data_IF_909966425605
#
_entry.id   IF_909966425605
#
_cell.length_a   1.000
_cell.length_b   1.000
_cell.length_c   1.000
_cell.angle_alpha   90.00
_cell.angle_beta   90.00
_cell.angle_gamma   90.00
#
_symmetry.space_group_name_H-M   'P 1'
#
loop_
_entity.id
_entity.type
_entity.pdbx_description
1 polymer ?
#
# COMPACT_ATOMS: atom_id res chain seq x y z
N UNK A 1 24.41 0.62 16.81
CA UNK A 1 24.19 -0.16 15.05
C UNK A 1 24.35 -1.16 14.96
N UNK A 2 23.68 -1.77 14.48
CA UNK A 2 22.77 -1.18 13.25
C UNK A 2 21.32 -0.54 13.89
N UNK A 3 20.47 -0.04 13.49
CA UNK A 3 18.96 1.10 13.98
C UNK A 3 18.82 2.07 12.78
N UNK A 4 17.88 2.03 12.79
CA UNK A 4 16.70 2.93 11.66
C UNK A 4 16.45 4.34 12.44
N UNK A 5 15.94 5.05 12.07
CA UNK A 5 14.71 6.42 12.23
C UNK A 5 14.31 6.54 10.94
N UNK A 6 12.69 6.13 11.36
CA UNK A 6 11.75 6.27 9.90
C UNK A 6 10.92 7.18 10.29
N UNK A 7 10.50 8.21 9.18
CA UNK A 7 9.71 9.64 9.19
C UNK A 7 8.32 8.99 7.88
N UNK A 8 7.53 9.86 8.26
CA UNK A 8 6.36 9.91 7.14
C UNK A 8 5.87 11.55 7.64
N UNK A 9 6.35 12.22 6.70
CA UNK A 9 5.56 13.74 6.74
C UNK A 9 5.96 14.05 5.26
N UNK A 10 5.53 15.74 5.38
CA UNK A 10 5.16 16.45 3.85
C UNK A 10 6.62 16.90 3.46
N UNK A 11 7.11 17.13 2.80
CA UNK A 11 8.22 17.74 1.77
C UNK A 11 7.71 18.78 0.57
N UNK A 12 8.62 19.92 0.40
CA UNK A 12 8.52 20.88 -0.35
C UNK A 12 8.93 20.96 -1.32
N UNK A 13 8.97 20.81 -2.45
CA UNK A 13 10.17 21.38 -3.75
C UNK A 13 9.00 22.69 -4.41
N UNK A 14 10.33 23.56 -4.50
CA UNK A 14 9.45 24.74 -5.75
C UNK A 14 9.83 24.63 -7.22
N UNK A 15 8.78 23.46 -7.31
CA UNK A 15 8.78 22.96 -8.59
C UNK A 15 8.40 24.11 -10.04
N UNK A 16 9.24 24.35 -10.91
CA UNK A 16 9.10 25.61 -12.12
C UNK A 16 7.99 24.89 -12.91
N UNK A 17 7.83 23.78 -12.89
CA UNK A 17 6.40 23.18 -14.06
C UNK A 17 5.80 22.27 -13.78
N UNK A 18 5.25 22.04 -12.91
CA UNK A 18 4.03 21.07 -12.42
C UNK A 18 3.60 20.66 -13.33
N UNK A 19 3.25 19.26 -12.98
CA UNK A 19 3.08 18.02 -14.31
C UNK A 19 2.71 17.15 -14.06
N UNK A 20 1.88 16.25 -14.74
CA UNK A 20 1.97 14.55 -14.86
C UNK A 20 1.35 14.53 -13.63
N UNK A 21 -0.19 14.98 -13.00
CA UNK A 21 -0.95 14.62 -11.69
C UNK A 21 0.29 14.44 -10.68
N UNK A 22 0.23 13.59 -9.90
CA UNK A 22 1.00 13.52 -8.90
C UNK A 22 2.52 13.91 -8.63
N UNK A 23 2.89 13.57 -9.97
CA UNK A 23 4.37 13.25 -10.14
C UNK A 23 4.87 14.54 -10.04
N UNK A 24 4.39 15.32 -10.56
CA UNK A 24 5.39 16.94 -10.06
C UNK A 24 4.58 17.42 -9.90
N UNK A 25 4.50 17.90 -7.92
CA UNK A 25 3.74 18.95 -7.54
C UNK A 25 4.40 19.48 -6.80
N UNK A 26 4.20 20.61 -5.70
CA UNK A 26 5.22 21.25 -4.77
C UNK A 26 5.06 20.84 -3.60
N UNK A 27 3.66 20.13 -3.35
CA UNK A 27 3.82 19.37 -2.06
C UNK A 27 3.36 17.95 -1.98
N UNK A 28 4.39 17.04 -1.32
CA UNK A 28 3.74 15.60 -1.22
C UNK A 28 4.12 15.24 -0.34
N UNK A 29 4.01 13.98 0.45
CA UNK A 29 4.46 12.80 1.68
C UNK A 29 5.82 11.99 0.83
N UNK A 30 6.63 12.19 1.86
CA UNK A 30 7.24 10.99 1.47
C UNK A 30 7.61 10.15 2.66
N UNK A 31 8.28 8.72 2.42
CA UNK A 31 8.12 7.62 3.82
C UNK A 31 9.62 7.52 3.27
N UNK A 32 10.50 7.95 5.10
CA UNK A 32 11.80 7.53 4.59
C UNK A 32 12.13 7.05 5.66
N UNK A 33 13.36 6.30 5.74
CA UNK A 33 13.96 5.74 6.81
C UNK A 33 15.77 5.61 6.70
N UNK A 34 15.83 6.57 7.73
CA UNK A 34 17.31 6.66 8.19
C UNK A 34 18.00 5.59 9.17
N UNK A 35 19.07 4.64 7.64
CA UNK A 35 19.38 3.09 8.61
C UNK A 35 20.94 3.56 9.01
N UNK A 36 21.20 4.02 9.89
CA UNK A 36 22.58 3.81 10.64
C UNK A 36 23.34 2.36 10.93
N UNK A 37 24.53 2.55 10.01
CA UNK A 37 25.01 1.11 10.08
C UNK A 37 27.17 1.61 10.24
N UNK A 38 27.46 0.38 10.57
CA UNK A 38 29.17 0.44 11.07
C UNK A 38 29.47 0.56 9.23
N UNK A 39 30.38 1.33 9.41
CA UNK A 39 31.37 1.37 8.01
C UNK A 39 31.82 0.18 7.83
N UNK A 40 31.93 0.24 6.45
CA UNK A 40 32.13 -1.87 5.74
C UNK A 40 31.67 -2.64 6.29
N UNK A 41 29.90 -1.70 6.90
CA UNK A 41 28.77 -3.22 6.58
C UNK A 41 27.89 -2.53 5.86
N UNK A 42 28.05 -1.31 5.43
CA UNK A 42 26.75 -0.87 4.43
C UNK A 42 26.50 -1.33 3.08
N UNK A 43 27.62 -1.93 2.48
CA UNK A 43 26.75 -2.78 1.25
C UNK A 43 26.29 -3.71 1.49
N UNK A 44 26.36 -4.12 2.49
CA UNK A 44 25.70 -5.60 2.85
C UNK A 44 23.75 -4.79 3.49
N UNK A 45 23.77 -3.89 3.91
CA UNK A 45 22.52 -3.28 4.29
C UNK A 45 21.98 -2.98 3.21
N UNK A 46 22.88 -2.36 2.39
CA UNK A 46 22.18 -1.22 1.26
C UNK A 46 21.33 -2.36 0.19
N UNK A 47 22.21 -3.52 0.12
CA UNK A 47 21.15 -4.84 -1.21
C UNK A 47 20.57 -5.26 -0.18
N UNK A 48 20.51 -5.41 1.32
CA UNK A 48 19.18 -5.98 2.14
C UNK A 48 18.59 -5.14 2.04
N UNK A 49 18.27 -3.82 1.62
CA UNK A 49 17.42 -2.69 2.02
C UNK A 49 17.01 -2.25 0.59
N UNK A 50 17.58 -2.47 -0.49
CA UNK A 50 17.17 -2.86 -2.07
C UNK A 50 16.17 -4.14 -2.27
N UNK A 51 16.59 -5.26 -1.51
CA UNK A 51 15.70 -6.62 -1.78
C UNK A 51 14.37 -6.57 -1.34
N UNK A 52 14.39 -6.14 0.20
CA UNK A 52 13.67 -6.23 1.21
C UNK A 52 12.53 -5.02 0.91
N UNK A 53 12.53 -3.81 0.16
CA UNK A 53 11.86 -2.62 -0.56
C UNK A 53 11.37 -3.26 -1.66
N UNK A 54 11.90 -3.68 -2.58
CA UNK A 54 11.37 -4.67 -3.91
C UNK A 54 10.35 -5.37 -3.58
N UNK A 55 10.31 -6.49 -3.06
CA UNK A 55 9.89 -7.33 -1.52
C UNK A 55 8.14 -6.95 -1.46
N UNK A 56 8.73 -6.16 -0.69
CA UNK A 56 7.28 -4.89 0.18
C UNK A 56 6.16 -4.43 -0.93
N UNK A 57 6.66 -3.68 -2.08
CA UNK A 57 6.08 -3.87 -3.57
C UNK A 57 4.95 -5.08 -3.64
N UNK A 58 5.83 -5.92 -4.05
CA UNK A 58 5.45 -6.96 -4.50
C UNK A 58 4.22 -7.74 -3.51
N UNK A 59 4.51 -7.91 -2.07
CA UNK A 59 4.01 -8.29 -1.43
C UNK A 59 2.36 -8.18 -1.41
N UNK A 60 2.51 -6.40 -1.57
CA UNK A 60 1.42 -5.94 -1.57
C UNK A 60 0.54 -5.56 -3.02
N UNK A 61 1.04 -6.67 -4.04
CA UNK A 61 0.23 -6.77 -4.84
C UNK A 61 0.79 -6.04 -6.22
N UNK A 62 1.84 -5.24 -6.28
CA UNK A 62 2.39 -5.00 -7.63
C UNK A 62 3.14 -6.10 -8.46
N UNK A 63 2.72 -6.36 -9.71
CA UNK A 63 2.92 -7.35 -10.14
C UNK A 63 4.30 -7.16 -10.51
N UNK A 64 5.75 -8.08 -10.10
CA UNK A 64 6.99 -7.89 -10.53
C UNK A 64 7.20 -7.81 -12.04
N UNK A 65 6.49 -7.74 -13.20
CA UNK A 65 7.32 -7.53 -14.33
C UNK A 65 7.31 -5.90 -14.40
N UNK A 66 6.21 -5.11 -13.74
CA UNK A 66 5.99 -3.59 -13.77
C UNK A 66 7.20 -2.95 -12.61
N UNK A 67 8.09 -3.70 -12.34
CA UNK A 67 9.13 -3.51 -11.09
C UNK A 67 10.62 -3.72 -11.78
N UNK A 68 11.08 -2.64 -11.61
CA UNK A 68 12.61 -2.84 -11.80
C UNK A 68 13.44 -2.31 -11.02
N UNK A 69 14.73 -2.96 -11.31
CA UNK A 69 15.70 -1.43 -10.02
C UNK A 69 16.19 -0.92 -11.59
N UNK A 70 16.70 0.67 -10.91
CA UNK A 70 17.62 1.05 -12.43
C UNK A 70 18.94 1.55 -11.11
N UNK A 71 20.12 1.44 -11.31
CA UNK A 71 21.57 1.35 -10.98
C UNK A 71 21.79 2.96 -11.41
N UNK A 72 22.19 3.88 -10.38
CA UNK A 72 22.64 5.08 -10.98
C UNK A 72 24.06 5.20 -11.89
N UNK A 73 24.15 5.76 -12.79
CA UNK A 73 25.45 5.55 -13.46
C UNK A 73 26.78 6.92 -12.80
N UNK A 74 27.80 6.44 -12.74
CA UNK A 74 28.49 7.11 -11.15
C UNK A 74 28.59 8.69 -11.49
N UNK A 75 27.84 9.28 -12.74
CA UNK A 75 28.08 10.99 -13.15
C UNK A 75 26.43 11.14 -12.61
N UNK A 76 25.76 10.35 -12.22
CA UNK A 76 24.55 11.21 -11.92
C UNK A 76 24.63 10.67 -10.24
N UNK A 77 25.27 10.48 -9.66
CA UNK A 77 25.42 10.26 -8.32
C UNK A 77 25.03 11.40 -7.22
N UNK A 78 24.51 11.83 -6.47
CA UNK A 78 24.96 12.79 -5.77
C UNK A 78 26.10 12.71 -5.21
N UNK A 79 26.84 14.24 -4.64
CA UNK A 79 28.28 14.04 -4.46
C UNK A 79 28.39 13.23 -2.88
N UNK A 80 27.37 13.25 -2.58
CA UNK A 80 27.36 12.23 -1.22
C UNK A 80 27.25 10.75 -1.20
N UNK A 81 26.51 10.07 -2.52
CA UNK A 81 26.31 9.01 -2.46
C UNK A 81 27.57 7.96 -3.23
N UNK A 82 27.69 6.97 -2.11
CA UNK A 82 28.40 5.74 -2.78
C UNK A 82 27.73 5.04 -3.48
N UNK A 83 25.84 4.50 -3.90
CA UNK A 83 25.55 4.01 -4.73
C UNK A 83 24.46 4.58 -3.62
N UNK A 84 23.63 4.43 -5.94
CA UNK A 84 21.78 4.92 -5.01
C UNK A 84 21.54 3.35 -6.28
N UNK A 85 20.36 3.01 -5.87
CA UNK A 85 19.52 1.90 -6.89
C UNK A 85 17.85 2.86 -6.79
N UNK A 86 17.29 3.21 -7.78
CA UNK A 86 16.09 3.56 -7.74
C UNK A 86 15.30 2.03 -8.00
N UNK A 87 13.80 1.93 -7.51
CA UNK A 87 12.75 0.84 -7.56
C UNK A 87 12.41 2.01 -8.30
N UNK A 88 11.81 1.08 -9.79
CA UNK A 88 10.88 2.27 -10.58
C UNK A 88 10.04 1.50 -10.91
N UNK A 89 8.73 1.95 -11.43
CA UNK A 89 7.37 1.21 -11.81
C UNK A 89 7.26 1.86 -13.10
N UNK A 90 6.40 1.05 -13.73
CA UNK A 90 6.50 0.99 -14.80
C UNK A 90 4.99 1.72 -15.61
N UNK A 91 5.30 3.07 -15.00
CA UNK A 91 4.07 3.81 -15.00
C UNK A 91 3.02 4.67 -16.89
N UNK A 92 4.42 3.96 -17.74
CA UNK A 92 4.04 3.98 -19.27
C UNK A 92 3.99 5.19 -19.41
N UNK A 93 4.53 6.35 -18.91
CA UNK A 93 4.94 7.53 -19.41
C UNK A 93 5.13 7.75 -20.55
N UNK A 94 4.86 9.17 -21.88
CA UNK A 94 4.95 9.71 -22.86
C UNK A 94 6.36 9.87 -23.17
N UNK A 95 7.27 8.75 -23.59
CA UNK A 95 8.61 8.81 -24.03
C UNK A 95 9.50 8.23 -22.82
N UNK A 96 8.99 7.49 -21.88
CA UNK A 96 9.66 6.49 -20.92
C UNK A 96 8.89 5.50 -20.31
N UNK A 97 8.77 4.17 -20.48
CA UNK A 97 8.00 3.13 -19.97
C UNK A 97 8.14 3.57 -17.77
N UNK A 98 9.53 4.08 -17.64
CA UNK A 98 9.83 4.23 -16.37
C UNK A 98 9.37 5.09 -15.87
N UNK A 99 8.98 5.20 -14.20
CA UNK A 99 9.47 6.20 -13.59
C UNK A 99 9.79 5.60 -12.00
N UNK A 100 10.71 6.64 -11.05
CA UNK A 100 10.77 6.14 -10.05
C UNK A 100 9.92 6.40 -8.76
N UNK A 101 10.07 5.20 -8.35
CA UNK A 101 9.03 4.71 -7.53
C UNK A 101 9.56 5.56 -5.74
N UNK A 102 10.65 4.81 -5.31
CA UNK A 102 11.17 4.78 -4.01
C UNK A 102 13.32 4.65 -4.38
N UNK A 103 13.71 5.19 -4.33
CA UNK A 103 15.30 5.52 -3.96
C UNK A 103 16.14 5.02 -2.67
N UNK A 104 16.81 3.55 -3.09
CA UNK A 104 17.98 3.70 -2.24
C UNK A 104 19.08 4.22 -1.98
N UNK A 105 19.60 4.66 -1.48
CA UNK A 105 20.89 5.37 -1.54
C UNK A 105 21.82 5.12 0.11
N UNK A 106 23.18 4.47 -0.39
CA UNK A 106 24.42 4.48 0.81
C UNK A 106 24.68 5.58 0.96
N UNK A 107 24.79 6.44 1.62
CA UNK A 107 25.32 8.18 1.76
C UNK A 107 26.42 8.35 2.88
N UNK A 108 27.02 7.48 2.93
CA UNK A 108 27.95 7.21 4.10
C UNK A 108 27.91 7.61 5.04
N UNK A 109 29.03 8.84 5.26
CA UNK A 109 28.95 9.34 6.68
C UNK A 109 28.76 10.89 6.47
N UNK A 110 28.10 11.09 5.25
CA UNK A 110 28.09 12.49 4.72
C UNK A 110 27.20 13.84 5.78
N UNK A 111 25.86 13.11 6.30
CA UNK A 111 24.77 13.79 6.49
C UNK A 111 25.49 13.90 8.14
N UNK A 112 25.97 13.18 8.68
CA UNK A 112 26.21 12.95 10.56
C UNK A 112 27.75 13.88 10.53
N UNK A 113 28.39 13.63 9.65
CA UNK A 113 29.72 14.67 9.42
C UNK A 113 29.69 16.21 9.23
N UNK A 114 28.22 16.48 8.15
CA UNK A 114 28.12 18.00 8.17
C UNK A 114 26.90 18.87 8.87
N UNK A 115 26.04 17.98 9.63
CA UNK A 115 25.69 17.92 10.62
C UNK A 115 26.21 18.50 11.86
N UNK A 116 27.46 17.43 12.23
CA UNK A 116 28.30 17.45 13.76
C UNK A 116 29.40 19.00 13.37
N UNK A 117 29.90 19.22 12.03
CA UNK A 117 30.78 20.02 11.86
C UNK A 117 29.80 21.64 12.25
N UNK A 118 28.54 21.26 11.56
CA UNK A 118 27.75 22.69 11.39
C UNK A 118 26.74 23.05 13.31
N UNK A 119 26.65 22.08 13.76
CA UNK A 119 26.52 22.17 14.86
C UNK A 119 27.14 22.20 16.26
N UNK A 120 28.46 21.19 15.90
CA UNK A 120 28.96 21.74 17.04
C UNK A 120 29.11 20.40 18.06
N UNK A 121 28.28 19.56 18.13
CA UNK A 121 27.41 18.15 18.47
C UNK A 121 28.26 16.93 18.03
N UNK A 122 29.23 16.35 18.72
CA UNK A 122 29.82 14.96 18.66
C UNK A 122 28.46 13.85 18.41
N UNK A 123 27.81 13.84 16.72
CA UNK A 123 27.27 12.88 16.32
C UNK A 123 27.99 11.13 16.22
N UNK A 124 28.90 11.21 16.92
CA UNK A 124 30.09 9.31 16.35
C UNK A 124 28.96 8.94 17.76
N UNK A 125 29.68 7.34 17.07
CA UNK A 125 28.88 6.02 17.99
C UNK A 125 30.39 5.95 18.75
N UNK A 126 29.71 5.50 19.75
CA UNK A 126 31.15 5.36 20.75
C UNK A 126 31.00 3.56 21.29
N UNK A 127 31.50 2.59 20.15
CA UNK A 127 31.33 1.09 20.83
C UNK A 127 32.42 1.04 21.51
N UNK A 128 31.45 0.22 22.94
CA UNK A 128 31.85 -0.45 24.24
C UNK A 128 32.73 -1.48 23.66
N UNK A 129 32.25 -2.32 22.63
CA UNK A 129 32.98 -3.47 22.20
C UNK A 129 34.68 -3.60 22.34
N UNK A 130 34.70 -2.69 20.75
CA UNK A 130 36.15 -2.28 20.40
C UNK A 130 36.66 -1.12 20.94
N UNK A 131 35.99 -0.36 21.86
CA UNK A 131 36.55 0.80 22.20
C UNK A 131 37.17 2.26 21.43
N UNK A 132 36.30 2.51 20.55
CA UNK A 132 36.65 3.21 19.51
C UNK A 132 35.06 3.68 19.31
N UNK A 133 35.72 5.03 18.31
CA UNK A 133 34.29 6.12 17.80
C UNK A 133 34.88 6.18 16.64
N UNK A 134 33.40 5.72 15.66
CA UNK A 134 33.18 5.89 14.65
C UNK A 134 31.88 7.01 13.85
N UNK A 135 31.64 7.13 13.07
CA UNK A 135 30.68 8.13 12.16
C UNK A 135 29.74 7.34 11.29
N UNK A 136 28.33 6.89 12.40
CA UNK A 136 27.83 5.59 11.27
C UNK A 136 27.37 6.35 9.62
N UNK A 137 27.78 4.91 8.56
CA UNK A 137 27.31 5.47 7.70
C UNK A 137 25.70 5.35 8.04
N UNK A 138 24.94 5.74 6.30
CA UNK A 138 23.31 6.01 6.44
C UNK A 138 23.17 5.33 5.18
N UNK A 139 22.27 4.34 5.29
CA UNK A 139 21.22 3.49 4.35
C UNK A 139 19.84 4.50 4.13
N UNK A 140 19.74 5.07 3.18
CA UNK A 140 18.06 5.66 2.81
C UNK A 140 17.28 4.91 1.81
N UNK A 141 16.27 4.36 2.51
CA UNK A 141 15.10 4.19 1.54
C UNK A 141 14.11 5.45 1.58
N UNK A 142 14.27 6.16 0.42
CA UNK A 142 13.12 7.27 0.52
C UNK A 142 12.07 6.79 -0.82
N UNK A 143 10.82 6.58 0.09
CA UNK A 143 9.52 6.53 -1.09
C UNK A 143 8.74 7.56 -1.02
N UNK A 144 8.18 7.79 -2.58
CA UNK A 144 7.13 9.09 -2.35
C UNK A 144 5.55 8.20 -2.06
N UNK A 145 5.34 8.76 -1.18
CA UNK A 145 4.03 8.03 -0.62
C UNK A 145 2.70 8.31 -1.90
N UNK A 146 2.53 9.05 -2.73
CA UNK A 146 1.44 9.88 -3.46
C UNK A 146 1.79 8.56 -5.03
N UNK A 147 3.16 8.39 -4.73
CA UNK A 147 3.75 7.73 -6.41
C UNK A 147 3.28 6.22 -6.26
N UNK A 148 3.74 5.44 -4.81
CA UNK A 148 3.47 4.86 -4.36
C UNK A 148 1.81 4.15 -3.95
N UNK A 149 1.19 4.88 -3.87
CA UNK A 149 -0.48 4.91 -3.98
C UNK A 149 -0.78 4.88 -5.25
N UNK A 150 -0.54 5.81 -5.95
CA UNK A 150 -0.60 5.83 -7.72
C UNK A 150 -0.34 4.60 -8.23
N UNK A 151 0.92 3.55 -8.34
CA UNK A 151 1.69 2.83 -8.27
C UNK A 151 0.50 1.24 -7.90
N UNK A 152 0.17 1.34 -6.94
CA UNK A 152 -0.85 0.37 -6.34
C UNK A 152 -2.33 0.27 -7.08
N UNK A 153 -2.89 1.56 -7.05
CA UNK A 153 -4.26 1.63 -8.16
C UNK A 153 -4.05 1.74 -9.33
N UNK A 154 -2.51 1.99 -10.33
CA UNK A 154 -2.78 1.29 -11.83
C UNK A 154 -2.75 0.20 -11.91
N UNK A 155 -1.62 -0.81 -11.23
CA UNK A 155 -1.33 -2.09 -10.64
C UNK A 155 -2.76 -2.94 -10.98
N UNK A 156 -3.48 -2.58 -9.79
CA UNK A 156 -4.60 -3.43 -9.31
C UNK A 156 -5.48 -2.70 -10.28
N UNK A 157 -6.00 -2.11 -11.33
CA UNK A 157 -6.44 -1.49 -12.43
C UNK A 157 -6.84 -2.88 -13.37
N UNK A 158 -8.16 -3.70 -13.46
CA UNK A 158 -8.14 -4.44 -13.85
C UNK A 158 -9.65 -4.36 -14.22
N UNK A 159 -10.00 -4.79 -16.01
CA UNK A 159 -11.12 -4.80 -16.70
C UNK A 159 -11.47 -6.26 -16.80
N UNK A 160 -12.65 -7.64 -16.24
CA UNK A 160 -12.71 -8.71 -16.49
C UNK A 160 -14.23 -8.74 -16.65
N UNK A 161 -14.22 -10.41 -16.88
CA UNK A 161 -16.18 -10.30 -17.58
C UNK A 161 -16.76 -10.95 -15.89
N UNK A 162 -17.85 -10.61 -15.83
CA UNK A 162 -18.55 -10.74 -14.68
C UNK A 162 -19.85 -11.30 -15.54
N UNK A 163 -21.10 -11.94 -14.83
CA UNK A 163 -22.08 -12.68 -14.92
C UNK A 163 -23.25 -11.32 -14.68
N UNK A 164 -23.91 -11.09 -15.61
CA UNK A 164 -25.24 -9.83 -15.57
C UNK A 164 -26.46 -10.89 -15.49
N UNK A 165 -27.38 -10.09 -14.60
CA UNK A 165 -29.01 -10.59 -14.84
C UNK A 165 -29.90 -10.75 -15.39
N UNK A 166 -29.27 -11.05 -16.77
CA UNK A 166 -29.82 -11.45 -18.10
C UNK A 166 -29.53 -13.14 -18.29
N UNK A 167 -28.59 -13.51 -17.88
CA UNK A 167 -28.05 -14.69 -18.09
C UNK A 167 -26.71 -14.34 -19.27
N UNK A 168 -26.13 -13.21 -19.47
CA UNK A 168 -25.06 -13.14 -20.32
C UNK A 168 -23.87 -12.76 -19.25
N UNK A 169 -22.77 -12.51 -19.93
CA UNK A 169 -21.54 -11.66 -19.20
C UNK A 169 -21.35 -9.91 -19.68
N UNK A 170 -21.17 -9.20 -18.72
CA UNK A 170 -20.92 -7.88 -18.43
C UNK A 170 -19.52 -7.53 -18.41
N UNK A 171 -18.70 -6.57 -18.83
CA UNK A 171 -17.28 -6.03 -18.68
C UNK A 171 -17.34 -5.22 -17.32
N UNK A 172 -16.60 -5.72 -16.12
CA UNK A 172 -16.03 -5.45 -14.86
C UNK A 172 -15.24 -4.94 -15.02
N UNK A 173 -15.33 -3.28 -14.16
CA UNK A 173 -14.02 -2.69 -13.74
C UNK A 173 -14.06 -3.02 -11.90
N UNK A 174 -12.95 -3.48 -11.87
CA UNK A 174 -12.55 -4.14 -10.35
C UNK A 174 -10.96 -3.34 -9.62
N UNK A 175 -10.65 -2.93 -8.75
CA UNK A 175 -9.29 -2.77 -8.07
C UNK A 175 -9.09 -4.13 -7.59
N UNK A 176 -8.13 -4.95 -8.14
CA UNK A 176 -7.57 -6.20 -7.75
C UNK A 176 -6.75 -5.53 -6.33
N UNK A 177 -6.78 -4.61 -5.30
CA UNK A 177 -5.83 -3.72 -4.54
C UNK A 177 -5.65 -5.54 -3.07
N UNK A 178 -4.62 -5.17 -2.92
CA UNK A 178 -4.16 -6.18 -1.59
C UNK A 178 -5.39 -6.02 -0.55
N UNK A 179 -5.56 -7.04 0.15
CA UNK A 179 -6.78 -6.54 1.07
C UNK A 179 -6.38 -5.56 2.06
N UNK A 180 -5.11 -5.42 2.25
CA UNK A 180 -4.65 -4.76 3.33
C UNK A 180 -4.16 -3.12 3.32
N UNK A 181 -4.31 -3.27 1.85
CA UNK A 181 -4.65 -1.62 1.25
C UNK A 181 -5.81 -1.07 0.76
N UNK A 182 -7.16 -1.72 0.48
CA UNK A 182 -8.07 -1.47 0.77
C UNK A 182 -8.82 -0.64 1.23
N UNK A 183 -9.35 0.50 0.65
CA UNK A 183 -10.20 1.17 1.67
C UNK A 183 -11.10 0.89 2.32
N UNK A 184 -11.99 0.18 1.84
CA UNK A 184 -13.19 -0.71 2.77
C UNK A 184 -12.58 -1.77 2.71
N UNK A 185 -13.30 -2.85 3.69
CA UNK A 185 -12.69 -4.14 3.98
C UNK A 185 -13.94 -4.88 3.63
N UNK A 186 -14.86 -4.53 4.37
CA UNK A 186 -15.89 -5.15 4.31
C UNK A 186 -17.61 -4.06 3.83
N UNK A 187 -18.08 -4.68 2.65
CA UNK A 187 -19.71 -4.27 2.44
C UNK A 187 -20.45 -4.69 2.72
N UNK A 188 -21.44 -3.99 3.91
CA UNK A 188 -22.72 -4.68 4.57
C UNK A 188 -23.85 -4.45 3.64
N UNK A 189 -24.49 -4.98 2.98
CA UNK A 189 -25.54 -4.82 2.01
C UNK A 189 -27.02 -5.48 1.65
N UNK A 190 -28.18 -5.11 2.42
CA UNK A 190 -29.65 -5.53 2.26
C UNK A 190 -30.25 -6.13 1.02
N UNK A 191 -30.41 -6.89 0.78
CA UNK A 191 -31.28 -7.26 -0.51
C UNK A 191 -32.12 -6.24 -0.90
N UNK A 192 -32.43 -5.68 -0.02
CA UNK A 192 -34.11 -4.50 -0.48
C UNK A 192 -33.74 -3.72 0.65
N UNK A 193 -34.17 -2.32 0.63
CA UNK A 193 -34.39 -1.57 1.57
C UNK A 193 -35.58 -1.99 2.81
N UNK A 194 -36.39 -3.23 3.17
CA UNK A 194 -37.04 -3.20 3.85
C UNK A 194 -36.48 -3.27 4.82
N UNK A 195 -37.17 -2.67 5.91
CA UNK A 195 -36.58 -2.87 7.50
C UNK A 195 -36.00 -3.85 7.95
N UNK A 196 -37.36 -5.52 7.73
CA UNK A 196 -36.64 -6.80 8.16
C UNK A 196 -35.92 -6.99 7.59
N UNK A 197 -34.79 -6.56 6.46
CA UNK A 197 -33.55 -6.74 6.39
C UNK A 197 -32.46 -5.30 6.17
N UNK A 198 -33.46 -4.32 6.41
CA UNK A 198 -32.43 -3.44 6.83
C UNK A 198 -31.58 -3.38 7.92
N UNK A 199 -32.67 -3.57 8.65
CA UNK A 199 -32.13 -3.72 10.75
C UNK A 199 -30.89 -4.28 10.76
N UNK A 200 -31.31 -5.57 10.46
CA UNK A 200 -29.92 -6.62 10.77
C UNK A 200 -28.53 -6.08 9.89
N UNK A 201 -29.00 -5.90 8.98
CA UNK A 201 -27.56 -5.31 7.66
C UNK A 201 -27.11 -4.15 9.28
N UNK A 202 -27.49 -3.22 9.59
CA UNK A 202 -27.50 -2.53 9.52
C UNK A 202 -26.44 -2.21 11.18
N UNK A 203 -27.12 -3.63 11.97
CA UNK A 203 -27.06 -4.47 13.32
C UNK A 203 -25.13 -5.04 12.96
N UNK A 204 -25.22 -5.81 12.01
CA UNK A 204 -24.28 -6.31 11.36
C UNK A 204 -23.17 -5.31 11.00
N UNK A 205 -23.10 -4.61 10.30
CA UNK A 205 -22.09 -3.50 10.05
C UNK A 205 -21.43 -2.77 11.35
N UNK A 206 -22.47 -2.13 11.76
CA UNK A 206 -22.22 -1.54 13.21
C UNK A 206 -21.29 -2.46 14.23
N UNK A 207 -21.46 -3.68 14.42
CA UNK A 207 -20.44 -4.86 14.83
C UNK A 207 -18.89 -5.12 14.14
N UNK A 208 -19.08 -5.05 12.88
CA UNK A 208 -18.02 -5.20 11.95
C UNK A 208 -17.27 -3.81 12.05
N UNK A 209 -17.78 -2.77 12.23
CA UNK A 209 -16.74 -1.17 12.04
C UNK A 209 -16.13 -1.31 13.38
N UNK A 210 -16.64 -1.84 14.77
CA UNK A 210 -15.50 -2.09 15.82
C UNK A 210 -13.96 -2.69 15.30
N UNK A 211 -14.14 -3.43 14.07
CA UNK A 211 -13.00 -4.20 13.70
C UNK A 211 -12.37 -3.55 12.37
N UNK A 212 -13.29 -3.33 11.26
CA UNK A 212 -12.43 -2.90 10.51
C UNK A 212 -13.36 -1.73 10.02
N UNK A 213 -12.89 -0.69 8.70
CA UNK A 213 -13.51 -0.21 7.37
C UNK A 213 -14.62 -1.00 6.93
N UNK A 214 -15.58 -0.21 7.26
CA UNK A 214 -17.31 -0.48 7.14
C UNK A 214 -17.86 -0.06 6.23
N UNK A 215 -18.43 -0.41 5.25
CA UNK A 215 -19.43 0.17 3.98
C UNK A 215 -21.06 -0.30 4.33
N UNK A 216 -22.03 0.50 4.35
CA UNK A 216 -23.28 0.24 4.62
C UNK A 216 -24.00 0.71 3.29
N UNK A 217 -24.88 0.06 2.31
CA UNK A 217 -25.07 0.96 1.12
C UNK A 217 -26.93 0.02 1.25
N UNK A 218 -27.85 0.80 0.90
CA UNK A 218 -29.10 0.54 0.93
C UNK A 218 -29.45 0.94 -0.97
N UNK A 219 -28.44 1.59 -1.32
CA UNK A 219 -29.25 2.36 -2.88
C UNK A 219 -28.67 1.28 -3.66
N UNK A 220 -29.87 1.38 -5.20
CA UNK A 220 -30.15 0.87 -5.84
C UNK A 220 -30.31 -0.33 -5.40
N UNK A 221 -30.22 -1.73 -6.96
CA UNK A 221 -30.28 -3.05 -6.94
C UNK A 221 -28.64 -3.65 -6.43
N UNK A 222 -29.01 -5.04 -6.33
CA UNK A 222 -28.01 -5.43 -4.99
C UNK A 222 -26.63 -4.98 -6.30
N UNK A 223 -26.83 -5.84 -7.52
CA UNK A 223 -26.10 -6.37 -8.47
C UNK A 223 -25.55 -4.74 -8.97
N UNK A 224 -25.74 -3.65 -8.61
CA UNK A 224 -25.32 -2.43 -8.72
C UNK A 224 -24.31 -1.56 -7.71
N UNK A 225 -24.58 -2.41 -6.31
CA UNK A 225 -23.99 -2.12 -4.81
C UNK A 225 -22.54 -3.43 -5.05
N UNK A 226 -22.76 -4.36 -5.66
CA UNK A 226 -21.11 -5.20 -6.02
C UNK A 226 -20.21 -4.72 -6.93
N UNK A 227 -21.03 -3.76 -7.93
CA UNK A 227 -20.26 -3.12 -9.10
C UNK A 227 -19.78 -1.69 -8.69
N UNK A 228 -20.03 -0.91 -7.49
CA UNK A 228 -19.58 -0.16 -6.90
C UNK A 228 -18.55 -0.37 -5.97
N UNK A 229 -18.77 -1.35 -4.96
CA UNK A 229 -17.52 -2.15 -4.17
C UNK A 229 -16.18 -2.69 -4.86
N UNK A 230 -16.77 -3.29 -6.34
CA UNK A 230 -15.61 -4.20 -6.71
C UNK A 230 -14.68 -2.73 -7.56
N UNK A 231 -15.34 -1.60 -8.03
CA UNK A 231 -14.78 -0.21 -8.47
C UNK A 231 -13.56 0.02 -7.38
N UNK A 232 -14.35 -0.35 -5.97
CA UNK A 232 -13.00 0.45 -5.11
C UNK A 232 -12.25 -0.52 -4.19
N UNK A 233 -12.38 -1.82 -5.07
CA UNK A 233 -11.54 -2.54 -4.51
C UNK A 233 -11.82 -3.28 -3.12
N UNK A 234 -13.12 -2.87 -2.94
CA UNK A 234 -13.59 -3.85 -1.26
C UNK A 234 -13.55 -5.52 -1.31
N UNK A 235 -13.02 -5.93 -0.76
CA UNK A 235 -12.38 -7.85 -0.53
C UNK A 235 -13.84 -8.10 -0.51
N UNK A 236 -14.65 -8.21 0.44
CA UNK A 236 -15.52 -8.10 0.67
C UNK A 236 -17.22 -8.03 1.00
N UNK A 237 -18.08 -8.67 0.01
CA UNK A 237 -19.43 -8.33 0.47
C UNK A 237 -20.74 -8.94 1.32
N UNK A 238 -20.83 -8.44 2.07
CA UNK A 238 -21.97 -9.35 2.74
C UNK A 238 -23.37 -9.11 2.54
N UNK A 239 -23.84 -10.09 2.34
CA UNK A 239 -25.61 -9.37 1.33
C UNK A 239 -26.79 -10.48 3.10
N UNK A 240 -27.60 -9.88 3.09
CA UNK A 240 -28.17 -9.68 4.29
C UNK A 240 -29.46 -10.16 3.41
N UNK A 241 -30.17 -11.09 3.17
CA UNK A 241 -31.47 -11.26 2.42
C UNK A 241 -32.37 -12.09 2.90
N UNK A 242 -33.63 -12.16 2.24
CA UNK A 242 -34.62 -13.41 3.27
C UNK A 242 -34.36 -14.50 3.66
N UNK A 243 -33.68 -14.95 3.19
CA UNK A 243 -33.25 -16.30 3.70
C UNK A 243 -32.54 -16.20 5.23
N UNK A 244 -31.64 -15.14 5.37
CA UNK A 244 -31.46 -15.00 6.87
C UNK A 244 -32.58 -14.66 7.91
N UNK A 245 -33.31 -14.32 7.49
CA UNK A 245 -34.57 -14.51 8.63
C UNK A 245 -34.99 -15.46 9.05
N UNK A 246 -34.79 -16.62 8.38
CA UNK A 246 -34.66 -18.02 8.52
C UNK A 246 -33.46 -18.85 9.04
N UNK A 247 -32.70 -18.54 8.44
CA UNK A 247 -31.14 -19.25 8.97
C UNK A 247 -30.51 -18.87 9.65
N UNK A 248 -30.72 -17.88 9.68
CA UNK A 248 -29.91 -16.69 10.08
C UNK A 248 -28.07 -16.90 10.15
N UNK A 249 -27.97 -16.54 8.85
CA UNK A 249 -26.90 -17.14 7.88
C UNK A 249 -26.94 -15.66 6.65
N UNK A 250 -25.55 -15.00 6.17
CA UNK A 250 -25.32 -14.27 5.60
C UNK A 250 -24.63 -14.67 4.26
N UNK A 251 -25.02 -14.47 3.11
CA UNK A 251 -23.76 -14.55 1.92
C UNK A 251 -22.88 -13.62 1.82
N UNK A 252 -21.68 -14.12 1.80
CA UNK A 252 -20.31 -13.51 1.96
C UNK A 252 -20.16 -13.95 0.20
N UNK A 253 -19.88 -12.58 -0.03
CA UNK A 253 -19.17 -12.53 -1.69
C UNK A 253 -17.71 -12.04 -1.91
N UNK A 254 -16.85 -12.81 -2.13
CA UNK A 254 -15.80 -12.27 -2.08
C UNK A 254 -15.36 -11.50 -3.81
N UNK A 255 -14.60 -10.65 -3.80
CA UNK A 255 -14.34 -9.92 -4.63
C UNK A 255 -13.70 -10.19 -6.02
N UNK A 256 -12.51 -10.85 -5.84
CA UNK A 256 -12.02 -11.45 -7.20
C UNK A 256 -12.41 -12.64 -7.94
N UNK A 257 -12.39 -14.06 -7.12
CA UNK A 257 -13.36 -15.03 -7.27
C UNK A 257 -14.65 -14.72 -7.46
N UNK A 258 -15.36 -13.66 -6.94
CA UNK A 258 -17.42 -13.59 -7.43
C UNK A 258 -17.86 -14.59 -6.86
N UNK A 259 -17.14 -15.33 -5.88
CA UNK A 259 -17.46 -16.86 -5.21
C UNK A 259 -18.24 -16.30 -4.32
N UNK A 260 -19.26 -17.34 -4.06
CA UNK A 260 -20.66 -16.80 -2.27
C UNK A 260 -20.70 -17.78 -1.85
N UNK A 261 -20.24 -17.45 -0.42
CA UNK A 261 -20.07 -18.62 0.92
C UNK A 261 -21.45 -18.06 1.65
N UNK A 262 -22.59 -18.87 2.29
CA UNK A 262 -23.28 -18.99 3.34
C UNK A 262 -22.92 -19.60 4.77
N UNK A 263 -22.53 -18.01 5.43
CA UNK A 263 -22.07 -18.14 6.88
C UNK A 263 -23.22 -17.61 7.81
N UNK A 264 -23.27 -18.65 8.89
CA UNK A 264 -23.72 -17.76 10.02
C UNK A 264 -23.36 -16.42 10.83
N UNK A 265 -24.38 -15.69 10.85
CA UNK A 265 -24.19 -14.78 11.37
C UNK A 265 -23.09 -14.50 12.05
N UNK A 266 -23.08 -15.77 13.72
CA UNK A 266 -22.43 -16.04 14.28
C UNK A 266 -20.70 -16.24 14.68
N UNK A 267 -20.87 -16.81 13.43
CA UNK A 267 -19.16 -17.44 12.66
C UNK A 267 -18.80 -16.22 11.45
N UNK A 268 -19.55 -15.12 11.74
CA UNK A 268 -18.79 -14.48 10.22
C UNK A 268 -17.64 -13.14 10.89
N UNK A 269 -17.44 -12.81 11.72
CA UNK A 269 -16.43 -12.42 12.35
C UNK A 269 -15.39 -13.12 12.46
N UNK A 270 -15.28 -14.19 13.10
CA UNK A 270 -14.04 -15.27 12.65
C UNK A 270 -13.69 -15.97 11.50
N UNK A 271 -14.52 -15.58 10.82
CA UNK A 271 -14.76 -16.19 9.04
C UNK A 271 -13.65 -14.91 8.65
N UNK A 272 -14.24 -13.28 8.23
CA UNK A 272 -13.57 -12.55 8.04
C UNK A 272 -12.16 -12.35 8.73
N UNK A 273 -12.05 -12.51 9.87
CA UNK A 273 -10.92 -12.46 10.92
C UNK A 273 -9.49 -13.09 9.98
N UNK A 274 -9.92 -14.31 9.98
CA UNK A 274 -8.56 -15.37 9.31
C UNK A 274 -8.49 -14.97 7.66
N UNK A 275 -9.49 -14.26 7.05
CA UNK A 275 -9.10 -13.68 6.06
C UNK A 275 -8.30 -12.31 5.53
N UNK A 276 -8.76 -11.50 6.49
CA UNK A 276 -8.37 -9.77 6.71
C UNK A 276 -7.30 -9.87 7.89
N UNK A 277 -6.49 -10.91 7.65
CA UNK A 277 -4.90 -11.18 8.49
C UNK A 277 -4.31 -9.71 8.14
N UNK A 278 -3.98 -8.82 8.93
CA UNK A 278 -2.55 -8.00 8.43
C UNK A 278 -3.44 -6.57 8.04
N UNK A 279 -5.15 -7.00 8.42
CA UNK A 279 -6.00 -5.24 7.86
C UNK A 279 -6.25 -4.68 9.82
#
# INVERSE_FOLDING_TARGET
PPFGIANIGKSFRNEITPGNFIFRTREFEQMELEFFVKPGTDEEWHQKWIDERLQWYIDLGIRPENLRFYEHPQEALSHYSKRTVDIEYAYNFQGSKWGELEGIANRTDYDLKVHSEGSGEDLSYFDQETNERWIPYVIEPAAGLGRAFMAFLVDAYTEDEAPNSKGGVDTRVVLKLDRRLAPVKVAVLPLSKKPELAEPAEKIAAQLRQLWNIEYDTSGAIGRRYRRQDEIGTPFCVTVDFDTLEDNAVTVRERDSMEQERVKIEDLQDYLATRLVGC
#
